data_IF_900996398420
#
_entry.id   IF_900996398420
#
_cell.length_a   1.000
_cell.length_b   1.000
_cell.length_c   1.000
_cell.angle_alpha   90.00
_cell.angle_beta   90.00
_cell.angle_gamma   90.00
#
_symmetry.space_group_name_H-M   'P 1'
#
loop_
_entity.id
_entity.type
_entity.pdbx_description
1 polymer ?
#
# COMPACT_ATOMS: atom_id res chain seq x y z
N UNK A 1 -44.63 24.42 -26.22
CA UNK A 1 -44.38 24.39 -25.02
C UNK A 1 -43.43 22.56 -25.03
N UNK A 2 -42.19 22.12 -25.76
CA UNK A 2 -41.43 21.01 -25.73
C UNK A 2 -40.73 20.66 -24.75
N UNK A 3 -41.31 19.59 -23.93
CA UNK A 3 -40.55 19.16 -22.66
C UNK A 3 -39.66 18.17 -23.51
N UNK A 4 -38.37 18.58 -23.70
CA UNK A 4 -36.93 17.32 -23.94
C UNK A 4 -36.92 16.77 -22.61
N UNK A 5 -37.31 15.71 -22.49
CA UNK A 5 -36.59 14.06 -21.66
C UNK A 5 -35.31 14.42 -22.07
N UNK A 6 -34.64 14.59 -21.58
CA UNK A 6 -32.83 13.79 -21.89
C UNK A 6 -32.93 12.55 -20.80
N UNK A 7 -33.23 11.37 -21.63
CA UNK A 7 -32.66 10.16 -21.10
C UNK A 7 -30.99 10.09 -20.55
N UNK A 8 -31.14 10.20 -20.00
CA UNK A 8 -29.30 9.79 -19.06
C UNK A 8 -29.42 8.07 -18.80
N UNK A 9 -28.46 7.71 -19.98
CA UNK A 9 -28.44 5.96 -19.80
C UNK A 9 -26.93 6.37 -19.98
N UNK A 10 -26.13 7.10 -18.90
CA UNK A 10 -24.64 6.51 -18.48
C UNK A 10 -23.56 6.35 -17.45
N UNK A 11 -24.85 5.64 -16.50
CA UNK A 11 -24.09 5.32 -15.05
C UNK A 11 -23.90 3.66 -15.24
N UNK A 12 -23.76 2.52 -15.96
CA UNK A 12 -23.24 1.38 -16.01
C UNK A 12 -21.74 1.37 -16.21
N UNK A 13 -21.48 2.12 -17.34
CA UNK A 13 -19.72 2.01 -17.42
C UNK A 13 -18.89 2.85 -16.46
N UNK A 14 -19.42 4.04 -15.65
CA UNK A 14 -18.62 4.59 -14.83
C UNK A 14 -18.65 4.13 -13.47
N UNK A 15 -19.86 2.78 -13.37
CA UNK A 15 -19.78 2.21 -11.80
C UNK A 15 -18.43 1.21 -12.66
N UNK A 16 -18.76 0.59 -13.43
CA UNK A 16 -18.24 -0.64 -13.45
C UNK A 16 -16.21 -0.09 -13.57
N UNK A 17 -16.02 0.74 -14.24
CA UNK A 17 -14.87 1.52 -13.88
C UNK A 17 -14.00 1.35 -12.84
N UNK A 18 -14.88 2.31 -12.02
CA UNK A 18 -14.92 2.63 -10.75
C UNK A 18 -14.25 1.54 -9.71
N UNK A 19 -15.38 0.24 -9.78
CA UNK A 19 -15.10 -0.82 -9.22
C UNK A 19 -13.67 -1.60 -9.37
N UNK A 20 -13.41 -1.27 -10.67
CA UNK A 20 -12.18 -2.22 -11.55
C UNK A 20 -11.19 -1.25 -10.86
N UNK A 21 -10.94 0.21 -10.97
CA UNK A 21 -9.74 0.61 -10.32
C UNK A 21 -9.96 0.13 -8.98
N UNK A 22 -11.03 0.24 -7.91
CA UNK A 22 -10.41 -0.16 -6.28
C UNK A 22 -10.02 -0.99 -6.25
N UNK A 23 -10.43 -2.23 -7.14
CA UNK A 23 -9.71 -3.30 -6.81
C UNK A 23 -8.27 -3.39 -7.46
N UNK A 24 -7.67 -3.02 -8.58
CA UNK A 24 -6.40 -2.83 -8.63
C UNK A 24 -6.00 -1.77 -7.59
N UNK A 25 -6.50 -0.99 -6.96
CA UNK A 25 -5.97 -0.31 -6.03
C UNK A 25 -5.54 -0.99 -4.66
N UNK A 26 -6.63 -1.52 -4.51
CA UNK A 26 -6.60 -2.56 -3.64
C UNK A 26 -5.37 -3.82 -3.55
N UNK A 27 -4.96 -4.55 -4.71
CA UNK A 27 -4.09 -5.22 -5.16
C UNK A 27 -2.67 -4.25 -5.19
N UNK A 28 -2.71 -3.26 -5.26
CA UNK A 28 -1.46 -2.13 -5.61
C UNK A 28 -1.02 -2.42 -4.13
N UNK A 29 -1.62 -2.25 -3.37
CA UNK A 29 -1.17 -1.81 -1.66
C UNK A 29 -0.53 -2.73 -1.08
N UNK A 30 -1.29 -4.37 -1.69
CA UNK A 30 -0.74 -5.17 -1.36
C UNK A 30 0.23 -5.91 -1.61
N UNK A 31 0.62 -5.63 -2.80
CA UNK A 31 2.03 -5.71 -3.79
C UNK A 31 2.69 -4.89 -2.59
N UNK A 32 2.98 -3.86 -2.52
CA UNK A 32 3.45 -2.53 -1.82
C UNK A 32 3.99 -2.78 -0.59
N UNK A 33 2.98 -3.72 -0.08
CA UNK A 33 3.23 -4.19 1.34
C UNK A 33 4.03 -5.55 1.54
N UNK A 34 3.92 -6.41 0.41
CA UNK A 34 5.03 -7.89 -0.16
C UNK A 34 6.07 -7.40 -0.21
N UNK A 35 6.57 -6.34 -1.27
CA UNK A 35 8.09 -5.75 -1.48
C UNK A 35 8.11 -5.19 -0.46
N UNK A 36 7.71 -4.50 0.30
CA UNK A 36 8.06 -4.07 1.66
C UNK A 36 8.64 -4.73 3.12
N UNK A 37 7.65 -5.44 2.64
CA UNK A 37 8.09 -6.75 3.80
C UNK A 37 9.21 -7.63 3.38
N UNK A 38 9.57 -7.97 1.88
CA UNK A 38 10.24 -8.67 1.15
C UNK A 38 12.08 -7.69 1.79
N UNK A 39 11.75 -6.77 1.36
CA UNK A 39 12.72 -5.81 1.87
C UNK A 39 13.10 -5.65 2.67
N UNK A 40 12.51 -5.48 3.89
CA UNK A 40 12.70 -5.23 5.29
C UNK A 40 13.52 -7.14 6.23
N UNK A 41 12.51 -7.62 5.39
CA UNK A 41 13.26 -9.52 5.47
C UNK A 41 14.62 -9.51 4.86
N UNK A 42 15.21 -9.00 4.09
CA UNK A 42 16.16 -8.73 3.48
C UNK A 42 17.68 -8.58 4.39
N UNK A 43 17.24 -7.06 5.03
CA UNK A 43 17.63 -6.05 5.62
C UNK A 43 17.95 -7.19 7.30
N UNK A 44 16.82 -7.71 7.74
CA UNK A 44 16.52 -9.10 8.91
C UNK A 44 17.56 -9.21 8.77
N UNK A 45 17.95 -9.72 7.78
CA UNK A 45 18.37 -11.39 7.17
C UNK A 45 20.29 -10.63 6.63
N UNK A 46 20.01 -9.69 6.46
CA UNK A 46 21.59 -9.22 6.74
C UNK A 46 22.24 -8.72 7.97
N UNK A 47 21.52 -8.06 8.65
CA UNK A 47 21.28 -7.84 10.45
C UNK A 47 21.68 -9.28 10.63
N UNK A 48 21.43 -10.39 10.98
CA UNK A 48 21.46 -11.56 11.08
C UNK A 48 23.00 -12.00 10.69
N UNK A 49 23.16 -12.23 9.82
CA UNK A 49 24.21 -12.25 9.18
C UNK A 49 25.58 -11.40 9.69
N UNK A 50 25.42 -10.15 9.62
CA UNK A 50 26.81 -9.49 10.46
C UNK A 50 26.22 -9.81 12.57
N UNK A 51 25.49 -10.58 13.03
CA UNK A 51 25.32 -10.96 14.53
C UNK A 51 23.93 -10.15 15.02
N UNK A 52 23.55 -9.16 14.14
CA UNK A 52 23.11 -8.34 14.99
C UNK A 52 21.39 -8.32 14.65
N UNK A 53 20.45 -8.48 15.88
CA UNK A 53 19.05 -8.48 15.83
C UNK A 53 18.31 -6.79 15.61
N UNK A 54 17.57 -6.85 14.99
CA UNK A 54 16.69 -5.41 14.46
C UNK A 54 16.08 -5.34 16.03
N UNK A 55 15.48 -6.03 16.76
CA UNK A 55 14.88 -5.32 17.86
C UNK A 55 16.06 -4.77 18.74
N UNK A 56 16.94 -4.95 19.33
CA UNK A 56 18.60 -4.44 19.75
C UNK A 56 18.73 -3.46 19.22
N UNK A 57 18.91 -2.84 17.89
CA UNK A 57 19.24 -1.91 17.45
C UNK A 57 18.38 -0.93 17.58
N UNK A 58 16.88 -1.23 17.80
CA UNK A 58 16.04 -0.26 18.22
C UNK A 58 16.00 0.15 19.38
N UNK A 59 16.16 -0.58 20.50
CA UNK A 59 16.07 -0.41 21.96
C UNK A 59 17.74 0.53 22.05
N UNK A 60 18.89 0.34 21.46
CA UNK A 60 19.71 1.00 21.50
C UNK A 60 19.80 2.64 20.88
N UNK A 61 19.29 2.26 19.80
CA UNK A 61 19.04 3.42 19.07
C UNK A 61 16.99 4.83 19.07
N UNK A 62 17.19 3.91 20.31
CA UNK A 62 15.75 5.05 21.03
C UNK A 62 16.08 5.31 22.18
N UNK A 63 17.60 4.90 22.53
CA UNK A 63 17.80 5.74 23.60
C UNK A 63 18.99 7.09 23.25
N UNK A 64 19.33 6.62 21.82
CA UNK A 64 20.17 7.56 21.25
C UNK A 64 19.40 8.72 20.31
N UNK A 65 18.08 8.40 20.24
CA UNK A 65 17.00 9.75 19.78
C UNK A 65 17.06 10.81 20.58
N UNK A 66 17.86 11.81 20.98
CA UNK A 66 17.62 12.59 21.81
C UNK A 66 18.65 14.08 21.31
N UNK A 67 18.00 14.37 19.73
CA UNK A 67 18.57 15.32 18.81
C UNK A 67 17.62 15.90 18.21
#
# INVERSE_FOLDING_TARGET
MVTSTSTTTRASGSFVRRTLDRMIEARSAQARRYVNGYLLSLDDATLAAHGYDRKELEREGSSSMVF
#
